data_IF_166224617904
#
_entry.id   IF_166224617904
#
_cell.length_a   1.000
_cell.length_b   1.000
_cell.length_c   1.000
_cell.angle_alpha   90.00
_cell.angle_beta   90.00
_cell.angle_gamma   90.00
#
_symmetry.space_group_name_H-M   'P 1'
#
loop_
_entity.id
_entity.type
_entity.pdbx_description
1 polymer ?
#
# COMPACT_ATOMS: atom_id res chain seq x y z
N UNK A 1 0.08 2.16 12.13
CA UNK A 1 -1.32 2.74 11.97
C UNK A 1 -1.27 3.63 10.58
N UNK A 2 -0.40 4.57 10.72
CA UNK A 2 -0.50 5.61 9.08
C UNK A 2 0.44 4.17 8.25
N UNK A 3 1.17 3.32 8.16
CA UNK A 3 1.16 2.78 7.25
C UNK A 3 0.16 1.97 6.51
N UNK A 4 -0.68 1.81 7.28
CA UNK A 4 -2.21 0.91 7.37
C UNK A 4 -3.12 1.84 6.48
N UNK A 5 -3.13 3.09 6.84
CA UNK A 5 -4.12 3.62 6.04
C UNK A 5 -3.39 4.12 4.51
N UNK A 6 -1.88 3.81 4.40
CA UNK A 6 -1.36 4.20 3.31
C UNK A 6 -1.42 2.83 2.41
N UNK A 7 -1.75 1.37 3.08
CA UNK A 7 -1.99 0.01 2.18
C UNK A 7 -3.22 0.42 1.88
N UNK A 8 -4.32 0.55 2.61
CA UNK A 8 -5.39 0.56 2.13
C UNK A 8 -5.81 1.75 1.33
N UNK A 9 -5.18 3.38 1.06
CA UNK A 9 -5.30 3.82 -0.29
C UNK A 9 -4.86 3.01 -1.47
N UNK A 10 -3.56 2.65 -1.32
CA UNK A 10 -3.27 1.88 -2.70
C UNK A 10 -3.78 0.45 -2.65
N UNK A 11 -4.50 -0.01 -2.16
CA UNK A 11 -5.42 -1.23 -2.23
C UNK A 11 -7.25 -1.08 -2.71
N UNK A 12 -7.09 0.38 -2.48
CA UNK A 12 -8.49 0.91 -3.11
C UNK A 12 -8.11 1.07 -4.18
N UNK A 13 -7.13 1.40 -4.58
CA UNK A 13 -6.40 2.20 -5.98
C UNK A 13 -6.91 3.80 -6.11
N UNK A 14 -6.87 4.74 -4.85
CA UNK A 14 -7.52 5.67 -4.83
C UNK A 14 -6.89 7.23 -5.58
N UNK A 15 -5.05 6.63 -5.38
CA UNK A 15 -4.56 7.75 -6.13
C UNK A 15 -5.16 7.61 -7.91
N UNK A 16 -5.11 6.16 -8.43
CA UNK A 16 -5.66 6.33 -9.62
C UNK A 16 -7.14 6.82 -9.72
N UNK A 17 -7.93 6.72 -8.97
CA UNK A 17 -9.25 7.01 -9.31
C UNK A 17 -8.93 8.67 -9.06
N UNK A 18 -8.59 9.65 -7.92
CA UNK A 18 -8.54 10.61 -8.38
C UNK A 18 -7.54 11.43 -9.67
N UNK A 19 -7.03 10.40 -9.90
CA UNK A 19 -6.21 11.07 -11.43
C UNK A 19 -7.26 10.83 -12.65
N UNK A 20 -7.82 9.94 -12.09
CA UNK A 20 -9.23 10.12 -13.20
C UNK A 20 -10.49 10.50 -13.29
N UNK A 21 -10.04 11.49 -12.02
CA UNK A 21 -11.26 12.48 -11.60
C UNK A 21 -12.38 12.19 -10.70
N UNK A 22 -12.53 11.11 -10.28
CA UNK A 22 -13.25 10.63 -9.13
C UNK A 22 -12.61 11.39 -7.99
N UNK A 23 -12.90 12.31 -7.46
CA UNK A 23 -12.30 13.08 -6.24
C UNK A 23 -13.04 13.32 -5.46
N UNK A 24 -14.55 12.99 -4.93
CA UNK A 24 -15.51 13.31 -3.75
C UNK A 24 -15.10 11.73 -3.36
N UNK A 25 -15.70 12.51 -1.76
CA UNK A 25 -15.99 11.79 -0.94
C UNK A 25 -17.15 10.27 -1.08
N UNK A 26 -18.09 10.84 -1.98
CA UNK A 26 -19.06 10.47 -2.51
C UNK A 26 -18.93 9.06 -3.87
N UNK A 27 -17.91 10.26 -4.76
CA UNK A 27 -17.68 9.54 -6.09
C UNK A 27 -16.43 7.92 -5.88
N UNK A 28 -15.87 8.07 -4.63
CA UNK A 28 -14.79 7.20 -4.81
C UNK A 28 -15.43 6.43 -3.61
N UNK A 29 -16.44 6.20 -2.94
CA UNK A 29 -17.06 5.35 -1.98
C UNK A 29 -17.66 4.38 -3.00
N UNK A 30 -18.48 5.39 -3.95
CA UNK A 30 -18.64 4.32 -5.09
C UNK A 30 -18.22 3.62 -5.96
N UNK A 31 -17.42 4.13 -6.24
CA UNK A 31 -15.90 3.38 -7.13
C UNK A 31 -15.53 1.70 -5.85
N UNK A 32 -15.27 1.92 -5.08
CA UNK A 32 -14.40 1.47 -4.17
C UNK A 32 -15.40 0.32 -3.49
N UNK A 33 -17.12 1.05 -3.46
CA UNK A 33 -17.85 0.05 -2.58
C UNK A 33 -17.77 0.22 -1.22
N UNK A 34 -17.54 1.64 -1.30
CA UNK A 34 -17.56 2.62 0.37
C UNK A 34 -18.47 3.06 0.79
N UNK A 35 -18.29 3.41 2.10
CA UNK A 35 -19.56 4.67 2.57
C UNK A 35 -18.67 5.81 2.84
N UNK A 36 -19.37 7.01 2.33
CA UNK A 36 -18.54 8.21 1.67
C UNK A 36 -18.39 9.00 3.55
N UNK A 37 -18.82 8.35 4.83
CA UNK A 37 -18.07 9.29 6.15
C UNK A 37 -16.60 7.95 5.99
N UNK A 38 -16.55 6.81 5.80
CA UNK A 38 -15.57 5.78 5.94
C UNK A 38 -14.06 6.83 4.88
N UNK A 39 -14.59 7.36 3.59
CA UNK A 39 -13.83 7.59 2.86
C UNK A 39 -13.54 8.91 3.17
N UNK A 40 -14.25 9.75 3.86
CA UNK A 40 -13.85 11.14 4.11
C UNK A 40 -12.92 10.76 5.21
N UNK A 41 -12.72 9.98 6.35
CA UNK A 41 -12.23 9.61 7.54
C UNK A 41 -10.89 9.21 7.67
N UNK A 42 -10.44 8.92 6.15
CA UNK A 42 -9.65 7.72 5.92
C UNK A 42 -8.51 9.61 5.04
N UNK A 43 -9.86 9.89 4.00
CA UNK A 43 -8.85 11.00 3.26
C UNK A 43 -8.62 12.26 3.72
N UNK A 44 -9.20 12.32 4.94
CA UNK A 44 -9.37 13.09 6.12
C UNK A 44 -7.38 13.26 6.92
N UNK A 45 -7.25 12.21 7.13
CA UNK A 45 -5.85 11.82 7.57
C UNK A 45 -4.84 11.94 6.75
N UNK A 46 -5.14 11.24 5.37
CA UNK A 46 -4.07 11.41 4.57
C UNK A 46 -3.55 12.36 3.52
N UNK A 47 -4.27 13.42 3.68
CA UNK A 47 -4.78 15.14 3.64
C UNK A 47 -3.47 15.73 4.85
N UNK A 48 -3.57 15.48 5.79
CA UNK A 48 -2.81 15.73 6.84
C UNK A 48 -1.61 15.32 6.94
N UNK A 49 -2.12 14.50 6.68
CA UNK A 49 -0.17 13.89 6.47
C UNK A 49 0.57 13.84 4.97
N UNK A 50 0.26 15.27 4.24
CA UNK A 50 0.44 15.58 2.83
C UNK A 50 0.50 14.56 1.85
N UNK A 51 -0.04 13.26 1.83
CA UNK A 51 -0.03 11.78 1.03
C UNK A 51 -1.19 12.60 -0.21
N UNK A 52 -2.14 12.84 0.34
CA UNK A 52 -2.98 13.68 -0.47
C UNK A 52 -3.48 14.86 -0.57
N UNK A 53 -3.58 15.75 -1.26
CA UNK A 53 -4.31 17.39 -0.96
C UNK A 53 -5.89 17.41 -1.49
N UNK A 54 -6.37 18.36 -0.72
CA UNK A 54 -7.56 18.98 -1.46
C UNK A 54 -8.87 18.55 -0.14
N UNK A 55 -10.25 18.67 -0.69
CA UNK A 55 -11.00 18.15 0.12
C UNK A 55 -12.26 17.77 -0.75
N UNK A 56 -13.23 16.95 -0.02
CA UNK A 56 -14.36 16.80 -0.93
C UNK A 56 -15.40 17.57 -1.43
N UNK A 57 -15.05 19.07 -1.04
CA UNK A 57 -16.21 20.16 -1.29
C UNK A 57 -15.50 20.65 -3.36
N UNK A 58 -14.12 20.76 -2.56
CA UNK A 58 -13.03 21.86 -4.43
C UNK A 58 -12.49 20.15 -5.07
N UNK A 59 -12.35 19.31 -4.27
CA UNK A 59 -11.89 17.44 -5.26
C UNK A 59 -10.34 17.46 -4.76
N UNK A 60 -10.69 15.98 -4.19
CA UNK A 60 -9.01 15.85 -3.77
C UNK A 60 -8.18 15.35 -4.86
N UNK A 61 -7.14 16.03 -4.46
CA UNK A 61 -5.85 15.96 -5.67
C UNK A 61 -4.57 14.86 -5.31
N UNK A 62 -3.71 14.35 -6.72
CA UNK A 62 -2.45 13.99 -5.93
C UNK A 62 -1.80 14.97 -5.53
N UNK A 63 -0.98 14.27 -4.60
CA UNK A 63 0.75 14.83 -4.14
C UNK A 63 1.81 14.09 -4.94
N UNK A 64 2.92 14.63 -4.79
CA UNK A 64 3.97 14.08 -5.14
C UNK A 64 4.22 12.49 -4.28
N UNK A 65 3.57 12.91 -3.27
CA UNK A 65 3.59 11.35 -2.22
C UNK A 65 3.15 10.26 -2.85
N UNK A 66 1.12 10.61 -3.48
CA UNK A 66 0.03 9.92 -3.68
C UNK A 66 0.22 9.59 -5.14
N UNK A 67 1.37 10.55 -5.78
CA UNK A 67 1.56 9.76 -7.67
C UNK A 67 2.33 8.77 -7.64
N UNK A 68 3.27 8.54 -6.52
CA UNK A 68 3.75 6.91 -5.98
C UNK A 68 3.00 5.78 -5.85
N UNK A 69 2.06 6.01 -5.58
CA UNK A 69 0.88 4.97 -5.16
C UNK A 69 -0.11 4.46 -6.45
N UNK A 70 0.38 5.22 -7.49
CA UNK A 70 -0.49 5.19 -9.12
C UNK A 70 -0.25 3.96 -9.55
N UNK A 71 -0.54 3.30 -10.19
CA UNK A 71 -0.92 2.00 -11.23
C UNK A 71 0.20 2.06 -12.29
N UNK A 72 1.26 2.90 -12.28
CA UNK A 72 2.12 3.70 -13.02
C UNK A 72 3.83 2.50 -12.79
N UNK A 73 4.17 2.26 -14.18
CA UNK A 73 5.52 1.82 -14.06
C UNK A 73 6.52 2.84 -13.09
N UNK A 74 7.27 2.44 -12.56
CA UNK A 74 8.09 3.23 -11.70
C UNK A 74 7.40 3.87 -10.43
N UNK A 75 6.37 3.54 -9.94
CA UNK A 75 5.66 3.39 -8.49
C UNK A 75 5.79 2.82 -7.20
N UNK A 76 5.87 2.59 -6.09
CA UNK A 76 5.85 2.29 -5.12
C UNK A 76 4.17 1.62 -4.81
N UNK A 77 3.45 1.33 -5.63
CA UNK A 77 2.39 0.49 -5.31
C UNK A 77 2.57 -0.80 -5.01
N UNK A 78 3.29 -1.68 -5.84
CA UNK A 78 3.27 -2.97 -5.85
C UNK A 78 4.00 -2.97 -4.02
N UNK A 79 5.34 -2.36 -3.61
CA UNK A 79 5.98 -2.88 -2.63
C UNK A 79 5.38 -2.58 -1.24
N UNK A 80 4.48 -1.09 -1.48
CA UNK A 80 3.17 -0.68 -0.31
C UNK A 80 2.45 -2.10 -0.28
N UNK A 81 2.12 -2.66 -1.01
CA UNK A 81 1.05 -3.99 -1.20
C UNK A 81 1.35 -4.96 -0.58
N UNK A 82 3.01 -5.52 -1.24
CA UNK A 82 3.52 -6.16 -0.43
C UNK A 82 4.03 -6.48 0.84
N UNK A 83 4.09 -4.93 1.56
CA UNK A 83 4.57 -4.79 2.64
C UNK A 83 3.85 -4.55 3.73
N UNK A 84 2.51 -4.03 3.11
CA UNK A 84 1.52 -4.30 3.86
C UNK A 84 0.90 -5.60 3.86
N UNK A 85 1.01 -6.49 3.05
CA UNK A 85 0.36 -8.14 3.26
C UNK A 85 1.45 -8.66 3.68
N UNK A 86 2.25 -9.50 3.10
CA UNK A 86 3.56 -10.56 3.15
C UNK A 86 4.25 -9.93 4.43
N UNK A 87 4.52 -9.15 4.38
CA UNK A 87 5.67 -8.56 5.20
C UNK A 87 4.87 -7.65 6.53
N UNK A 88 3.91 -7.57 6.48
CA UNK A 88 2.96 -7.66 7.81
C UNK A 88 3.06 -8.64 8.46
N UNK A 89 2.38 -9.98 7.91
CA UNK A 89 2.24 -10.73 8.49
C UNK A 89 3.64 -11.20 8.85
N UNK A 90 4.53 -11.43 8.52
CA UNK A 90 6.10 -11.69 8.77
C UNK A 90 6.67 -10.67 9.85
N UNK A 91 6.22 -9.47 9.76
CA UNK A 91 6.77 -8.53 11.39
C UNK A 91 6.08 -9.06 12.77
N UNK A 92 4.72 -9.89 12.69
CA UNK A 92 3.91 -10.08 13.68
C UNK A 92 4.49 -10.58 14.59
N UNK A 93 5.47 -11.81 14.76
CA UNK A 93 6.20 -12.99 15.39
C UNK A 93 7.41 -12.34 15.40
N UNK A 94 7.49 -10.81 15.37
CA UNK A 94 8.91 -10.32 15.49
C UNK A 94 9.55 -10.52 16.68
N UNK A 95 9.04 -10.49 17.96
CA UNK A 95 9.08 -10.77 19.25
C UNK A 95 9.97 -12.55 19.43
N UNK A 96 9.03 -13.22 19.01
CA UNK A 96 9.56 -14.71 19.02
C UNK A 96 10.82 -15.28 18.07
N UNK A 97 10.88 -14.49 16.66
CA UNK A 97 11.90 -14.40 15.71
C UNK A 97 12.94 -13.92 15.85
N UNK A 98 13.10 -13.21 17.49
CA UNK A 98 14.54 -12.52 17.94
C UNK A 98 15.04 -13.45 18.98
N UNK A 99 14.26 -14.28 19.14
CA UNK A 99 14.39 -15.30 20.90
C UNK A 99 15.11 -16.30 19.85
N UNK A 100 14.22 -17.11 18.71
CA UNK A 100 14.18 -18.25 18.65
C UNK A 100 15.54 -18.06 17.31
N UNK A 101 15.74 -17.06 16.87
CA UNK A 101 16.57 -16.93 15.82
C UNK A 101 15.70 -17.52 14.29
N UNK A 102 14.55 -17.70 14.14
CA UNK A 102 13.93 -18.13 12.90
C UNK A 102 13.14 -16.86 12.50
N UNK A 103 13.60 -17.16 10.88
CA UNK A 103 13.06 -15.54 10.42
C UNK A 103 11.62 -15.69 10.91
N UNK A 104 11.15 -14.25 11.02
CA UNK A 104 9.39 -14.02 11.32
C UNK A 104 8.67 -14.63 10.11
N UNK A 105 9.10 -14.49 8.80
CA UNK A 105 8.16 -14.56 7.58
C UNK A 105 8.12 -16.05 8.18
N UNK A 106 9.05 -17.02 7.99
CA UNK A 106 8.88 -18.51 7.94
C UNK A 106 7.60 -18.96 9.07
N UNK A 107 7.55 -17.77 10.41
CA UNK A 107 6.80 -18.35 11.76
C UNK A 107 5.83 -17.93 11.51
N UNK A 108 5.37 -16.87 10.54
CA UNK A 108 4.23 -16.49 10.02
C UNK A 108 3.67 -17.45 9.06
N UNK A 109 4.51 -17.95 7.93
CA UNK A 109 3.77 -18.49 6.32
C UNK A 109 4.29 -20.01 6.87
N UNK A 110 5.12 -20.63 7.88
CA UNK A 110 4.88 -22.12 8.34
C UNK A 110 6.20 -22.28 6.99
N UNK A 111 6.71 -21.91 6.02
CA UNK A 111 7.62 -22.27 5.32
C UNK A 111 8.54 -21.18 4.88
N UNK A 112 10.18 -20.82 4.47
CA UNK A 112 10.96 -20.02 3.99
C UNK A 112 10.60 -19.00 3.17
N UNK A 113 11.07 -17.49 2.93
CA UNK A 113 10.40 -16.94 2.06
C UNK A 113 10.64 -17.13 0.67
N UNK A 114 11.62 -17.88 0.05
CA UNK A 114 11.53 -17.89 -1.07
C UNK A 114 11.51 -19.08 -1.81
N UNK A 115 11.32 -20.19 -1.16
CA UNK A 115 10.14 -21.37 -1.02
C UNK A 115 8.41 -21.35 -1.22
N UNK A 116 8.20 -20.27 -0.43
CA UNK A 116 6.66 -19.57 -0.41
C UNK A 116 6.63 -18.64 -2.21
N UNK A 117 7.58 -18.09 -2.20
CA UNK A 117 7.83 -17.19 -4.00
C UNK A 117 7.72 -18.00 -5.29
N UNK A 118 8.29 -18.96 -5.04
CA UNK A 118 8.61 -20.26 -5.83
C UNK A 118 7.15 -20.95 -6.11
N UNK A 119 6.51 -21.33 -4.93
CA UNK A 119 5.61 -21.66 -4.87
C UNK A 119 4.12 -20.81 -5.27
N UNK A 120 4.13 -19.59 -5.33
CA UNK A 120 3.19 -19.01 -4.90
C UNK A 120 3.56 -17.87 -6.25
N UNK A 121 3.06 -18.20 -7.65
CA UNK A 121 3.79 -17.40 -8.64
C UNK A 121 3.40 -15.85 -8.44
N UNK A 122 2.10 -15.40 -8.44
CA UNK A 122 1.65 -14.27 -8.30
C UNK A 122 2.29 -13.26 -6.89
N UNK A 123 2.71 -13.87 -5.43
CA UNK A 123 3.59 -13.34 -4.83
C UNK A 123 5.37 -12.92 -5.36
N UNK A 124 5.54 -14.20 -5.77
CA UNK A 124 6.91 -13.81 -6.63
C UNK A 124 7.05 -12.93 -7.83
N UNK A 125 5.85 -12.57 -8.73
CA UNK A 125 5.72 -11.27 -9.62
C UNK A 125 5.67 -10.03 -8.60
N UNK A 126 4.72 -10.49 -7.08
CA UNK A 126 4.42 -8.67 -6.37
C UNK A 126 6.01 -8.20 -6.51
N UNK A 127 6.45 -9.48 -5.13
CA UNK A 127 7.84 -9.04 -5.22
C UNK A 127 8.67 -8.27 -6.04
N UNK A 128 9.02 -9.18 -7.31
CA UNK A 128 9.56 -8.53 -8.32
C UNK A 128 9.50 -7.16 -8.34
N UNK A 129 7.74 -6.79 -9.03
CA UNK A 129 7.72 -5.33 -9.25
C UNK A 129 7.81 -4.49 -7.44
N UNK A 130 7.89 -5.38 -6.40
CA UNK A 130 7.84 -4.62 -5.20
C UNK A 130 9.92 -3.59 -5.19
N UNK A 131 10.80 -5.09 -5.39
CA UNK A 131 11.95 -4.57 -5.54
C UNK A 131 12.60 -3.78 -6.71
N UNK A 132 11.49 -3.46 -7.88
CA UNK A 132 11.93 -2.22 -8.43
C UNK A 132 11.54 -0.80 -8.18
N UNK A 133 11.00 -0.51 -7.36
CA UNK A 133 10.59 0.56 -6.18
C UNK A 133 12.25 0.90 -5.64
N UNK A 134 12.76 0.23 -5.34
CA UNK A 134 14.44 0.23 -4.87
C UNK A 134 15.05 1.02 -5.88
N UNK A 135 14.91 0.52 -7.06
CA UNK A 135 15.69 1.56 -8.45
C UNK A 135 15.11 3.25 -7.84
N UNK A 136 14.46 3.42 -7.40
CA UNK A 136 13.68 5.14 -7.44
C UNK A 136 14.53 5.37 -6.65
N UNK A 137 14.48 4.45 -4.86
CA UNK A 137 15.37 4.81 -3.83
C UNK A 137 16.71 5.11 -3.72
N UNK A 138 18.17 4.36 -4.88
CA UNK A 138 18.71 4.72 -5.34
C UNK A 138 18.87 5.19 -5.96
N UNK A 139 18.34 6.37 -6.18
CA UNK A 139 19.03 6.67 -7.33
C UNK A 139 18.97 8.44 -6.69
N UNK A 140 20.12 8.79 -5.76
CA UNK A 140 19.88 9.77 -5.03
C UNK A 140 21.74 10.24 -5.17
#
# INVERSE_FOLDING_TARGET
>A
WKSRCVYVATRLGLADLIESGIDSDEALAAAVGSDAERIHRLMRLLVAFEIFQGDTRDGYANTPTSHLLRDVEGSFRDMVLFYGEEFHAAWTPACEALLSGTPGFELAFGEDFYSYLKRCPDAGRRFLLAMKASNLAFHE
#
